data_IF_632191334315
#
_entry.id   IF_632191334315
#
_cell.length_a   1.000
_cell.length_b   1.000
_cell.length_c   1.000
_cell.angle_alpha   90.00
_cell.angle_beta   90.00
_cell.angle_gamma   90.00
#
_symmetry.space_group_name_H-M   'P 1'
#
loop_
_entity.id
_entity.type
_entity.pdbx_description
1 polymer ?
#
# COMPACT_ATOMS: atom_id res chain seq x y z
N UNK A 1 -22.03 -6.17 -12.14
CA UNK A 1 -20.76 -5.92 -11.49
C UNK A 1 -19.52 -5.66 -12.59
N UNK A 2 -19.09 -4.50 -12.32
CA UNK A 2 -17.97 -3.78 -13.20
C UNK A 2 -16.78 -4.11 -12.92
N UNK A 3 -16.14 -5.57 -13.43
CA UNK A 3 -14.34 -5.86 -13.37
C UNK A 3 -13.77 -4.67 -14.30
N UNK A 4 -13.08 -3.96 -12.68
CA UNK A 4 -12.27 -3.08 -13.50
C UNK A 4 -10.85 -3.11 -13.86
N UNK A 5 -10.19 -3.88 -14.49
CA UNK A 5 -8.87 -3.72 -14.19
C UNK A 5 -8.09 -2.94 -13.99
N UNK A 6 -7.51 -2.14 -12.99
CA UNK A 6 -6.19 -1.18 -12.54
C UNK A 6 -5.43 -1.60 -12.84
N UNK A 7 -4.61 -0.92 -13.94
CA UNK A 7 -2.94 -1.05 -14.30
C UNK A 7 -2.10 -1.07 -13.34
N UNK A 8 -1.48 -2.38 -13.38
CA UNK A 8 -0.36 -1.87 -12.21
C UNK A 8 0.70 -1.05 -12.32
N UNK A 9 0.97 -0.61 -12.96
CA UNK A 9 1.73 1.16 -13.05
C UNK A 9 0.77 1.97 -12.06
N UNK A 10 -0.46 2.14 -12.62
CA UNK A 10 -1.54 2.99 -11.49
C UNK A 10 -1.59 2.33 -10.22
N UNK A 11 -1.33 1.14 -9.73
CA UNK A 11 -1.56 1.05 -8.50
C UNK A 11 0.00 1.11 -7.73
N UNK A 12 1.11 1.15 -8.41
CA UNK A 12 1.95 1.20 -7.86
C UNK A 12 1.76 2.68 -7.86
N UNK A 13 1.62 3.68 -8.57
CA UNK A 13 1.96 5.16 -8.25
C UNK A 13 1.03 5.48 -7.04
N UNK A 14 -0.40 5.17 -7.13
CA UNK A 14 -0.77 5.05 -6.19
C UNK A 14 -0.10 4.75 -4.68
N UNK A 15 0.69 3.71 -4.65
CA UNK A 15 0.87 3.10 -3.23
C UNK A 15 1.97 4.06 -3.53
N UNK A 16 3.18 4.60 -4.47
CA UNK A 16 3.94 5.92 -4.21
C UNK A 16 3.77 6.81 -3.55
N UNK A 17 2.26 7.80 -3.39
CA UNK A 17 1.96 8.74 -3.77
C UNK A 17 1.67 8.59 -1.95
N UNK A 18 0.83 7.17 -1.60
CA UNK A 18 0.74 6.92 0.15
C UNK A 18 2.03 6.92 0.73
N UNK A 19 2.68 6.21 0.11
CA UNK A 19 4.07 6.09 0.58
C UNK A 19 4.95 8.11 0.95
N UNK A 20 4.76 8.67 -0.01
CA UNK A 20 5.50 10.26 0.10
C UNK A 20 4.06 10.95 0.87
N UNK A 21 3.28 10.68 0.98
CA UNK A 21 2.09 11.13 2.09
C UNK A 21 2.50 10.55 3.40
N UNK A 22 2.33 9.57 3.94
CA UNK A 22 2.89 9.03 5.06
C UNK A 22 4.03 9.29 5.42
N UNK A 23 5.17 9.37 5.08
CA UNK A 23 6.62 9.96 5.21
C UNK A 23 7.17 11.27 5.56
N UNK A 24 6.12 12.03 4.42
CA UNK A 24 6.12 13.48 4.45
C UNK A 24 5.38 14.75 5.82
N UNK A 25 4.39 13.22 6.53
CA UNK A 25 3.75 14.11 7.09
C UNK A 25 3.90 14.19 8.92
N UNK A 26 5.03 13.33 9.07
CA UNK A 26 5.12 13.58 10.44
C UNK A 26 6.96 14.41 10.65
N UNK A 27 7.07 16.08 10.68
CA UNK A 27 8.51 16.57 10.85
C UNK A 27 9.22 16.55 12.22
N UNK A 28 7.67 15.85 13.35
CA UNK A 28 8.19 15.50 14.63
C UNK A 28 9.18 14.33 14.91
N UNK A 29 8.33 13.39 14.53
CA UNK A 29 8.70 12.05 14.40
C UNK A 29 8.86 11.14 13.23
N UNK A 30 10.16 11.17 12.85
CA UNK A 30 10.35 10.61 11.34
C UNK A 30 10.27 9.07 11.68
N UNK A 31 9.23 8.62 11.04
CA UNK A 31 9.01 7.13 11.45
C UNK A 31 10.48 6.59 10.36
N UNK A 32 11.12 5.56 11.16
CA UNK A 32 12.43 4.87 10.73
C UNK A 32 12.09 4.37 9.45
N UNK A 33 12.78 4.42 8.53
CA UNK A 33 12.38 4.16 7.05
C UNK A 33 11.85 2.58 7.27
N UNK A 34 10.88 1.90 7.16
CA UNK A 34 10.27 0.61 7.19
C UNK A 34 10.12 0.16 5.69
N UNK A 35 10.37 -0.82 5.29
CA UNK A 35 10.16 -1.07 4.05
C UNK A 35 8.63 -1.29 3.58
N UNK A 36 8.10 -0.97 2.72
CA UNK A 36 7.05 -1.17 2.02
C UNK A 36 6.42 -2.62 2.12
N UNK A 37 7.02 -3.75 1.88
CA UNK A 37 6.98 -5.01 2.26
C UNK A 37 6.44 -5.77 3.46
N UNK A 38 7.29 -4.67 4.71
CA UNK A 38 6.77 -4.51 5.73
C UNK A 38 5.67 -4.01 6.50
N UNK A 39 5.39 -3.44 5.64
CA UNK A 39 4.22 -2.19 5.90
C UNK A 39 2.78 -2.99 5.58
N UNK A 40 2.57 -4.09 4.67
CA UNK A 40 1.58 -5.14 4.59
C UNK A 40 1.32 -6.39 5.30
N UNK A 41 2.49 -6.32 6.56
CA UNK A 41 2.47 -7.83 7.58
C UNK A 41 1.37 -7.03 8.14
N UNK A 42 0.45 -7.51 9.42
CA UNK A 42 -0.35 -7.02 10.26
C UNK A 42 0.46 -6.30 11.09
N UNK A 43 -0.76 -5.59 11.83
CA UNK A 43 0.07 -4.57 12.84
C UNK A 43 0.61 -5.47 13.93
N UNK A 44 0.25 -6.94 14.14
CA UNK A 44 0.47 -7.61 15.31
C UNK A 44 1.94 -7.99 14.95
N UNK A 45 2.56 -8.22 13.73
CA UNK A 45 3.18 -8.96 13.04
C UNK A 45 4.53 -7.45 12.46
N UNK A 46 4.26 -6.32 13.50
CA UNK A 46 4.98 -5.49 13.68
C UNK A 46 5.07 -4.15 11.78
N UNK A 47 4.00 -5.16 11.36
CA UNK A 47 3.48 -4.01 9.89
C UNK A 47 2.86 -2.82 10.56
N UNK A 48 2.08 -2.54 9.37
CA UNK A 48 0.71 -1.27 9.20
C UNK A 48 -0.83 -1.87 9.02
N UNK A 49 -0.83 -3.17 8.14
CA UNK A 49 -1.63 -3.37 8.07
C UNK A 49 -2.25 -3.34 6.60
N UNK A 50 -1.38 -2.32 6.12
CA UNK A 50 -2.09 -2.17 4.73
C UNK A 50 -2.01 -3.23 3.66
N UNK A 51 -3.50 -3.09 2.83
CA UNK A 51 -3.50 -4.13 2.12
C UNK A 51 -2.69 -3.65 0.91
N UNK A 52 -2.11 -4.51 -0.36
CA UNK A 52 -1.36 -4.59 -1.48
C UNK A 52 -2.56 -4.15 -2.39
N UNK A 53 -2.32 -2.92 -3.04
CA UNK A 53 -3.77 -2.39 -4.02
C UNK A 53 -3.65 -3.55 -5.09
N UNK A 54 -2.65 -4.22 -5.27
CA UNK A 54 -2.59 -5.51 -6.33
C UNK A 54 -3.04 -6.30 -5.97
N UNK A 55 -2.89 -6.86 -4.83
CA UNK A 55 -3.39 -7.88 -4.44
C UNK A 55 -5.16 -7.99 -4.31
N UNK A 56 -5.43 -6.70 -3.82
CA UNK A 56 -7.06 -5.79 -4.38
C UNK A 56 -7.55 -5.96 -5.70
N UNK A 57 -6.55 -5.92 -6.32
CA UNK A 57 -7.32 -5.92 -8.11
C UNK A 57 -7.38 -7.28 -8.59
N UNK A 58 -6.14 -8.11 -8.16
CA UNK A 58 -6.18 -9.78 -8.15
C UNK A 58 -7.52 -10.75 -7.52
N UNK A 59 -7.86 -10.16 -6.77
CA UNK A 59 -9.16 -10.53 -5.94
C UNK A 59 -10.62 -10.32 -6.56
N UNK A 60 -10.53 -8.51 -7.06
CA UNK A 60 -11.74 -7.88 -8.02
C UNK A 60 -11.66 -8.52 -8.95
N UNK A 61 -10.19 -9.28 -9.78
CA UNK A 61 -10.19 -10.27 -10.92
C UNK A 61 -10.67 -11.50 -10.72
N UNK A 62 -10.39 -12.41 -9.65
CA UNK A 62 -10.79 -13.53 -9.36
C UNK A 62 -11.86 -14.03 -9.55
N UNK A 63 -13.14 -13.20 -10.34
CA UNK A 63 -14.56 -13.33 -10.17
C UNK A 63 -15.00 -13.56 -11.18
#
# INVERSE_FOLDING_TARGET
>A
MGVFWLHVALTNEIQAMLARFWWHCHERQKIHWISWDKLYNRKLDGGLGFRSLQAFNTAMLAK
#
